data_IF_199884565283
#
_entry.id   IF_199884565283
#
_cell.length_a   1.000
_cell.length_b   1.000
_cell.length_c   1.000
_cell.angle_alpha   90.00
_cell.angle_beta   90.00
_cell.angle_gamma   90.00
#
_symmetry.space_group_name_H-M   'P 1'
#
loop_
_entity.id
_entity.type
_entity.pdbx_description
1 polymer ?
#
# COMPACT_ATOMS: atom_id res chain seq x y z
N UNK A 1 6.23 1.44 -13.52
CA UNK A 1 7.18 1.50 -12.13
C UNK A 1 8.06 0.16 -12.30
N UNK A 2 9.05 0.04 -12.44
CA UNK A 2 10.36 -0.58 -12.81
C UNK A 2 10.45 -1.31 -11.01
N UNK A 3 10.60 -2.74 -11.91
CA UNK A 3 11.02 -3.63 -11.01
C UNK A 3 12.63 -3.48 -10.27
N UNK A 4 12.82 -3.97 -9.07
CA UNK A 4 14.17 -3.95 -8.06
C UNK A 4 15.07 -4.45 -9.42
N UNK A 5 14.74 -5.25 -10.03
CA UNK A 5 15.75 -6.00 -11.08
C UNK A 5 16.11 -5.04 -12.00
N UNK A 6 15.43 -4.25 -12.45
CA UNK A 6 15.34 -3.54 -13.69
C UNK A 6 17.19 -1.97 -13.55
N UNK A 7 17.58 -2.82 -13.60
CA UNK A 7 19.17 -1.99 -13.42
C UNK A 7 18.70 -0.48 -14.90
N UNK A 8 19.25 0.60 -14.40
CA UNK A 8 19.45 1.59 -15.04
C UNK A 8 18.24 2.28 -15.55
N UNK A 9 17.14 1.89 -15.10
CA UNK A 9 15.92 2.25 -15.03
C UNK A 9 14.90 2.97 -13.93
N UNK A 10 14.72 3.72 -13.50
CA UNK A 10 13.61 4.17 -12.29
C UNK A 10 11.90 4.71 -13.35
N UNK A 11 11.03 3.90 -12.75
CA UNK A 11 9.65 4.10 -13.26
C UNK A 11 8.55 4.88 -12.54
N UNK A 12 8.41 6.13 -12.26
CA UNK A 12 7.60 6.63 -11.19
C UNK A 12 5.78 6.66 -11.29
N UNK A 13 5.59 6.29 -10.71
CA UNK A 13 3.69 6.15 -10.50
C UNK A 13 3.54 7.38 -10.25
N UNK A 14 2.93 8.20 -10.82
CA UNK A 14 2.42 10.09 -10.60
C UNK A 14 1.24 10.50 -10.52
N UNK A 15 0.73 10.99 -9.52
CA UNK A 15 -0.59 11.81 -9.52
C UNK A 15 -0.02 13.11 -10.06
N UNK A 16 -0.57 14.20 -10.83
CA UNK A 16 -0.36 15.29 -11.13
C UNK A 16 -1.60 16.59 -10.45
N UNK A 17 -0.89 17.06 -10.03
CA UNK A 17 -1.89 18.17 -9.16
C UNK A 17 -1.87 19.36 -9.91
N UNK A 18 -3.10 20.08 -9.95
CA UNK A 18 -3.40 21.45 -11.02
C UNK A 18 -2.39 22.25 -10.01
N UNK A 19 -2.12 22.48 -8.88
CA UNK A 19 -1.37 23.61 -8.12
C UNK A 19 0.11 23.00 -7.72
N UNK A 20 0.23 21.66 -7.54
CA UNK A 20 1.37 21.54 -7.14
C UNK A 20 2.76 21.45 -7.82
N UNK A 21 3.77 22.57 -7.55
CA UNK A 21 5.13 22.85 -8.24
C UNK A 21 5.92 21.83 -8.37
N UNK A 22 5.61 20.89 -8.04
CA UNK A 22 6.72 19.76 -8.57
C UNK A 22 5.86 19.22 -9.77
N UNK A 23 4.17 19.18 -9.63
CA UNK A 23 3.95 18.78 -11.04
C UNK A 23 3.77 19.07 -12.09
N UNK A 24 3.40 20.68 -11.94
CA UNK A 24 3.89 21.51 -13.01
C UNK A 24 5.47 21.86 -13.60
N UNK A 25 6.02 21.19 -12.79
CA UNK A 25 7.66 21.30 -13.51
C UNK A 25 7.43 19.93 -14.27
N UNK A 26 7.42 18.52 -13.24
CA UNK A 26 7.18 17.58 -13.93
C UNK A 26 6.28 17.11 -15.62
N UNK A 27 5.19 17.95 -15.41
CA UNK A 27 4.32 18.03 -16.61
C UNK A 27 4.94 19.06 -17.86
N UNK A 28 6.18 19.88 -17.47
CA UNK A 28 6.39 20.22 -18.43
C UNK A 28 7.77 20.10 -18.94
N UNK A 29 8.77 18.81 -18.29
CA UNK A 29 10.06 18.02 -18.56
C UNK A 29 9.90 17.76 -19.95
N UNK A 30 10.65 17.41 -20.71
CA UNK A 30 11.22 16.81 -22.04
C UNK A 30 12.19 15.68 -21.70
N UNK A 31 11.91 15.10 -23.06
CA UNK A 31 13.05 13.95 -22.95
C UNK A 31 14.23 14.38 -23.34
N UNK A 32 15.26 14.10 -22.54
CA UNK A 32 16.80 14.84 -22.20
C UNK A 32 17.06 15.70 -20.83
N UNK A 33 15.74 16.10 -20.35
CA UNK A 33 15.98 16.90 -19.24
C UNK A 33 16.23 16.16 -17.67
N UNK A 34 16.97 16.29 -17.04
CA UNK A 34 17.65 16.01 -16.06
C UNK A 34 16.45 15.78 -14.54
N UNK A 35 16.45 15.39 -13.97
CA UNK A 35 15.50 15.23 -12.29
C UNK A 35 16.98 14.54 -11.33
N UNK A 36 16.76 15.26 -10.09
CA UNK A 36 17.83 15.06 -9.71
C UNK A 36 16.95 14.14 -8.39
N UNK A 37 17.81 13.23 -7.94
CA UNK A 37 17.20 12.08 -7.06
C UNK A 37 17.88 11.68 -5.89
N UNK A 38 17.11 11.47 -4.29
CA UNK A 38 17.38 11.58 -3.29
C UNK A 38 17.28 10.27 -2.83
N UNK A 39 18.18 8.88 -2.70
CA UNK A 39 17.50 8.12 -2.08
C UNK A 39 19.11 6.89 -1.76
N UNK A 40 18.50 6.15 -1.31
CA UNK A 40 17.11 5.16 -0.72
C UNK A 40 16.83 6.09 0.29
N UNK A 41 15.07 6.26 0.06
CA UNK A 41 14.48 6.54 1.42
C UNK A 41 13.44 5.84 1.76
N UNK A 42 13.31 5.80 3.49
CA UNK A 42 11.99 4.54 3.83
C UNK A 42 12.28 4.36 5.13
N UNK A 43 11.59 3.57 6.00
CA UNK A 43 11.76 2.69 7.28
C UNK A 43 11.02 1.58 7.14
N UNK A 44 10.73 1.05 6.36
CA UNK A 44 9.59 -0.16 6.46
C UNK A 44 10.87 -1.50 5.15
N UNK A 45 11.29 -2.04 6.71
CA UNK A 45 12.63 -3.23 5.64
C UNK A 45 11.76 -4.37 5.44
N UNK A 46 11.61 -5.04 4.28
CA UNK A 46 11.00 -6.57 4.17
C UNK A 46 11.88 -7.39 3.76
N UNK A 47 12.17 -8.65 4.41
CA UNK A 47 12.64 -9.77 3.99
C UNK A 47 12.01 -10.90 3.83
N UNK A 48 11.95 -11.67 2.81
CA UNK A 48 11.19 -12.73 2.39
C UNK A 48 11.42 -13.95 3.37
N UNK A 49 9.88 -14.64 3.43
CA UNK A 49 9.61 -15.27 4.39
C UNK A 49 9.43 -15.12 5.83
N UNK A 50 9.96 -13.51 6.40
CA UNK A 50 10.03 -13.45 7.83
C UNK A 50 8.52 -13.08 8.72
N UNK A 51 7.16 -13.13 7.92
CA UNK A 51 6.25 -12.56 7.94
C UNK A 51 5.18 -13.78 7.61
N UNK A 52 4.75 -14.14 8.34
CA UNK A 52 3.19 -14.91 7.58
C UNK A 52 2.52 -14.54 6.79
N UNK A 53 1.90 -12.92 7.42
CA UNK A 53 1.07 -12.66 6.07
C UNK A 53 1.36 -10.80 6.30
N UNK A 54 1.74 -10.32 5.07
CA UNK A 54 1.57 -8.89 5.24
C UNK A 54 -0.10 -8.30 4.44
N UNK A 55 -0.47 -7.40 5.30
CA UNK A 55 -1.40 -6.70 4.90
C UNK A 55 -0.61 -5.94 4.81
N UNK A 56 -1.54 -4.94 3.37
CA UNK A 56 -1.38 -3.79 2.46
C UNK A 56 -2.37 -3.42 2.40
N UNK A 57 -2.96 -1.58 2.82
CA UNK A 57 -3.88 -0.99 2.78
C UNK A 57 -3.37 0.73 1.84
N UNK A 58 -4.22 0.06 0.45
CA UNK A 58 -3.46 1.55 -0.47
C UNK A 58 -4.52 2.46 -1.14
N UNK A 59 -3.90 3.63 -1.32
CA UNK A 59 -5.14 4.27 -2.37
C UNK A 59 -4.68 5.02 -3.58
N UNK A 60 -5.53 4.93 -4.99
CA UNK A 60 -4.61 5.72 -5.82
C UNK A 60 -3.41 5.15 -6.27
N UNK A 61 -2.22 6.18 -5.99
CA UNK A 61 -0.83 6.14 -6.53
C UNK A 61 -0.22 6.01 -5.28
N UNK A 62 -1.07 6.07 -4.38
CA UNK A 62 -0.36 5.52 -3.08
C UNK A 62 -0.14 3.81 -2.90
N UNK A 63 -0.43 3.56 -3.98
CA UNK A 63 -0.39 1.42 -3.83
C UNK A 63 1.45 1.92 -4.54
N UNK A 64 1.71 2.37 -5.20
CA UNK A 64 3.08 2.32 -5.50
C UNK A 64 4.32 0.93 -5.01
N UNK A 65 4.24 1.73 -3.12
CA UNK A 65 4.94 0.87 -2.70
C UNK A 65 4.58 -0.75 -2.30
N UNK A 66 3.33 -0.65 -2.18
CA UNK A 66 2.52 -2.18 -1.76
C UNK A 66 2.82 -2.82 -3.60
N UNK A 67 2.65 -2.27 -4.75
CA UNK A 67 2.86 -3.18 -5.85
C UNK A 67 4.41 -3.78 -5.95
N UNK A 68 5.26 -2.80 -5.26
CA UNK A 68 6.43 -3.24 -5.33
C UNK A 68 7.22 -4.25 -4.63
N UNK A 69 6.32 -4.15 -3.34
CA UNK A 69 6.55 -5.71 -2.63
C UNK A 69 5.86 -6.46 -3.16
N UNK A 70 4.85 -6.65 -3.36
CA UNK A 70 3.96 -7.56 -3.97
C UNK A 70 4.53 -8.21 -5.31
N UNK A 71 5.40 -7.16 -6.14
CA UNK A 71 6.05 -7.57 -7.34
C UNK A 71 7.77 -8.37 -6.75
N UNK A 72 7.92 -8.09 -5.98
CA UNK A 72 9.10 -8.82 -4.75
C UNK A 72 8.83 -10.40 -4.39
N UNK A 73 7.83 -10.06 -4.45
CA UNK A 73 6.90 -11.60 -2.93
C UNK A 73 6.74 -12.78 -4.29
N UNK A 74 6.14 -12.00 -5.64
CA UNK A 74 5.38 -12.49 -6.82
C UNK A 74 6.98 -13.49 -7.52
N UNK A 75 8.07 -12.72 -7.15
CA UNK A 75 9.48 -13.06 -8.08
C UNK A 75 10.10 -13.76 -7.10
N UNK A 76 10.07 -14.05 -5.71
CA UNK A 76 10.76 -14.98 -5.17
C UNK A 76 10.16 -16.21 -4.97
N UNK A 77 9.93 -16.95 -5.34
CA UNK A 77 9.63 -18.58 -5.33
C UNK A 77 10.26 -19.34 -3.84
N UNK A 78 10.60 -18.50 -2.94
CA UNK A 78 11.54 -19.01 -1.80
C UNK A 78 10.31 -18.09 -0.61
N UNK A 79 9.98 -17.24 -1.00
CA UNK A 79 9.11 -16.18 -0.25
C UNK A 79 8.02 -16.93 0.30
N UNK A 80 7.94 -17.55 1.55
CA UNK A 80 6.22 -17.90 2.09
C UNK A 80 5.10 -17.37 2.51
N UNK A 81 5.44 -15.63 2.61
CA UNK A 81 5.07 -14.59 2.68
C UNK A 81 3.22 -14.46 2.37
N UNK A 82 2.61 -14.78 3.15
CA UNK A 82 0.49 -13.93 2.57
C UNK A 82 0.61 -12.90 2.05
N UNK A 83 0.55 -12.58 0.67
CA UNK A 83 -0.39 -10.98 0.79
C UNK A 83 -2.21 -10.50 0.72
N UNK A 84 -2.34 -10.24 1.53
CA UNK A 84 -3.99 -9.19 1.68
C UNK A 84 -3.31 -7.75 1.54
N UNK A 85 -3.87 -7.45 0.17
CA UNK A 85 -3.95 -6.03 -0.29
C UNK A 85 -5.55 -5.69 -0.23
N UNK A 86 -5.79 -4.81 0.22
CA UNK A 86 -6.82 -3.48 -0.52
C UNK A 86 -6.38 -2.77 -1.10
N UNK A 87 -6.94 -2.83 -2.31
CA UNK A 87 -6.60 -1.20 -3.42
C UNK A 87 -7.76 -0.43 -3.46
N UNK A 88 -7.71 0.84 -3.08
CA UNK A 88 -8.96 1.18 -3.17
C UNK A 88 -8.66 2.87 -3.82
N UNK A 89 -9.56 2.86 -4.90
CA UNK A 89 -9.35 4.22 -5.80
C UNK A 89 -10.69 4.90 -6.02
N UNK A 90 -10.82 6.11 -6.82
CA UNK A 90 -12.24 7.27 -7.47
C UNK A 90 -12.97 6.05 -7.97
N UNK A 91 -12.27 5.79 -9.46
CA UNK A 91 -13.10 5.01 -10.53
C UNK A 91 -11.85 3.86 -11.05
N UNK A 92 -12.29 2.88 -11.36
CA UNK A 92 -11.58 1.44 -12.10
C UNK A 92 -10.23 1.98 -12.54
N UNK A 93 -10.27 2.82 -13.13
CA UNK A 93 -9.16 3.78 -14.50
C UNK A 93 -7.96 3.63 -13.43
N UNK A 94 -8.38 4.34 -12.23
CA UNK A 94 -7.25 4.82 -11.20
C UNK A 94 -6.78 3.99 -10.66
N UNK A 95 -7.29 2.49 -10.75
CA UNK A 95 -6.55 1.25 -10.37
C UNK A 95 -5.47 0.79 -11.15
N UNK A 96 -3.83 1.41 -10.33
CA UNK A 96 -2.82 1.72 -11.07
C UNK A 96 -2.58 -0.78 -11.07
N UNK A 97 -2.13 -0.98 -12.45
CA UNK A 97 -1.43 -2.19 -12.36
C UNK A 97 -2.55 -3.72 -12.42
N UNK A 98 -3.82 -2.73 -12.34
CA UNK A 98 -5.20 -3.46 -12.24
C UNK A 98 -4.67 -5.06 -12.61
N UNK A 99 -4.77 -5.30 -13.99
CA UNK A 99 -4.47 -6.37 -14.54
C UNK A 99 -3.30 -7.59 -14.36
N UNK A 100 -2.04 -7.17 -14.05
CA UNK A 100 -0.94 -7.50 -13.26
C UNK A 100 -1.13 -7.95 -12.42
N UNK A 101 -1.75 -7.27 -11.33
CA UNK A 101 -2.18 -7.50 -9.82
C UNK A 101 -3.46 -8.65 -9.77
N UNK A 102 -4.42 -8.45 -10.83
CA UNK A 102 -5.15 -9.88 -11.05
C UNK A 102 -4.70 -10.67 -11.41
N UNK A 103 -3.88 -10.41 -12.33
CA UNK A 103 -2.82 -11.83 -12.43
C UNK A 103 -2.24 -12.58 -11.59
N UNK A 104 -1.70 -12.07 -11.01
CA UNK A 104 -1.03 -12.56 -9.28
C UNK A 104 -1.78 -13.19 -8.43
N UNK A 105 -2.96 -12.64 -8.14
CA UNK A 105 -3.83 -13.12 -7.27
C UNK A 105 -4.56 -14.42 -7.91
N UNK A 106 -4.97 -14.96 -9.48
CA UNK A 106 -5.13 -15.98 -9.83
C UNK A 106 -4.28 -16.70 -10.01
N UNK A 107 -3.04 -16.70 -10.11
CA UNK A 107 -1.76 -17.86 -10.21
C UNK A 107 -1.18 -18.09 -8.46
N UNK A 108 -0.70 -17.51 -7.69
CA UNK A 108 -0.67 -17.54 -6.84
C UNK A 108 -1.38 -17.51 -5.08
N UNK A 109 -1.32 -18.83 -5.07
CA UNK A 109 -2.60 -18.66 -3.38
C UNK A 109 -1.97 -17.93 -2.52
N UNK A 110 -0.60 -17.09 -2.36
CA UNK A 110 -0.11 -16.27 -1.26
C UNK A 110 -1.28 -15.23 -1.55
N UNK A 111 -1.59 -14.67 -2.67
CA UNK A 111 -2.41 -13.33 -2.71
C UNK A 111 -3.86 -13.59 -2.54
N UNK A 112 -4.05 -12.57 -1.96
CA UNK A 112 -5.83 -12.02 -1.56
C UNK A 112 -6.07 -10.60 -1.86
N UNK A 113 -6.22 -10.32 -2.99
CA UNK A 113 -7.08 -8.47 -3.22
C UNK A 113 -7.83 -8.37 -3.42
N UNK A 114 -8.25 -7.18 -2.52
CA UNK A 114 -9.44 -6.60 -3.05
C UNK A 114 -9.56 -5.32 -3.46
N UNK A 115 -9.85 -5.31 -4.76
CA UNK A 115 -10.01 -4.17 -5.63
C UNK A 115 -11.49 -3.20 -5.21
N UNK A 116 -11.44 -1.99 -4.91
CA UNK A 116 -12.53 -1.17 -4.42
C UNK A 116 -12.23 0.20 -4.86
N UNK A 117 -13.97 0.82 -5.35
CA UNK A 117 -13.80 1.90 -6.08
C UNK A 117 -14.97 2.66 -5.10
N UNK A 118 -14.94 3.92 -5.34
CA UNK A 118 -16.24 4.67 -4.52
C UNK A 118 -17.40 5.18 -5.98
N UNK A 119 -16.67 4.83 -7.27
CA UNK A 119 -17.54 4.68 -8.38
C UNK A 119 -17.70 3.81 -9.28
N UNK A 120 -18.42 3.50 -10.03
CA UNK A 120 -18.47 2.69 -11.07
C UNK A 120 -19.87 3.01 -11.73
N UNK A 121 -19.90 2.09 -13.10
CA UNK A 121 -20.93 1.56 -13.62
C UNK A 121 -20.88 -0.32 -13.31
N UNK A 122 -22.00 -0.69 -14.01
CA UNK A 122 -22.11 -2.04 -14.24
C UNK A 122 -21.20 -3.37 -14.58
N UNK A 123 -20.42 -2.55 -14.91
CA UNK A 123 -19.25 -3.31 -15.62
C UNK A 123 -18.29 -3.27 -14.53
N UNK A 124 -18.40 -3.09 -13.15
CA UNK A 124 -17.07 -2.80 -12.18
C UNK A 124 -17.97 -4.81 -11.73
N UNK A 125 -16.78 -5.30 -11.40
CA UNK A 125 -17.04 -6.90 -10.40
C UNK A 125 -15.98 -6.92 -9.22
N UNK A 126 -15.62 -5.56 -8.93
CA UNK A 126 -15.37 -5.72 -7.74
C UNK A 126 -16.11 -5.05 -6.47
N UNK A 127 -15.18 -4.73 -4.97
CA UNK A 127 -16.13 -3.88 -4.70
C UNK A 127 -16.51 -2.67 -4.74
N UNK A 128 -17.19 -2.01 -3.84
CA UNK A 128 -17.94 -0.55 -4.10
C UNK A 128 -18.17 -0.34 -2.55
N UNK A 129 -17.81 1.25 -2.83
CA UNK A 129 -17.92 1.49 -1.26
C UNK A 129 -16.49 2.99 -0.88
N UNK A 130 -16.76 2.72 0.48
CA UNK A 130 -15.16 3.73 1.43
C UNK A 130 -15.17 3.09 2.06
N UNK A 131 -13.39 3.35 2.52
CA UNK A 131 -12.93 2.93 3.47
C UNK A 131 -13.33 2.63 4.89
N UNK A 132 -13.70 2.09 5.65
CA UNK A 132 -14.12 2.00 6.77
C UNK A 132 -14.46 0.39 7.62
N UNK A 133 -14.73 -0.19 8.68
CA UNK A 133 -14.50 -1.06 9.58
C UNK A 133 -15.04 -2.20 8.85
N UNK A 134 -16.42 -2.08 8.19
CA UNK A 134 -16.93 -2.94 7.25
C UNK A 134 -16.66 -3.58 5.96
N UNK A 135 -16.14 -2.61 5.35
CA UNK A 135 -15.68 -3.20 4.24
C UNK A 135 -14.00 -3.59 4.38
N UNK A 136 -13.12 -3.41 5.50
CA UNK A 136 -11.80 -3.88 5.48
C UNK A 136 -12.35 -5.35 6.73
N UNK A 137 -13.21 -5.14 7.26
CA UNK A 137 -13.69 -6.64 8.08
C UNK A 137 -13.16 -8.05 7.78
N UNK A 138 -13.81 -8.26 6.57
CA UNK A 138 -13.84 -9.70 5.78
C UNK A 138 -12.66 -9.91 5.06
N UNK A 139 -11.46 -8.89 4.89
CA UNK A 139 -10.72 -8.85 3.80
C UNK A 139 -9.56 -8.57 5.05
N UNK A 140 -9.39 -8.18 6.24
CA UNK A 140 -8.16 -8.62 7.52
C UNK A 140 -8.24 -9.16 7.94
N UNK A 141 -7.01 -10.25 7.98
CA UNK A 141 -6.81 -11.28 8.80
C UNK A 141 -7.56 -11.32 10.20
N UNK A 142 -7.84 -12.59 10.82
CA UNK A 142 -8.01 -12.67 12.33
C UNK A 142 -6.69 -12.73 13.24
N UNK A 143 -6.87 -11.86 13.68
CA UNK A 143 -5.73 -11.37 14.99
C UNK A 143 -5.09 -12.78 15.91
N UNK A 144 -4.60 -13.76 15.31
CA UNK A 144 -4.39 -14.67 15.87
C UNK A 144 -2.78 -15.19 16.10
N UNK A 145 -2.30 -13.73 16.57
CA UNK A 145 -0.85 -14.11 17.42
C UNK A 145 0.10 -14.53 16.83
N UNK A 146 -0.16 -14.68 14.96
CA UNK A 146 0.98 -14.57 13.91
C UNK A 146 1.96 -13.52 13.82
N UNK A 147 3.20 -13.85 13.19
CA UNK A 147 4.02 -12.46 12.71
C UNK A 147 3.17 -11.70 11.60
N UNK A 148 2.48 -11.00 11.88
CA UNK A 148 1.32 -10.11 10.82
C UNK A 148 1.81 -8.64 10.80
N UNK A 149 2.36 -7.90 9.45
CA UNK A 149 2.28 -6.54 9.50
C UNK A 149 1.24 -5.55 8.48
N UNK A 150 0.56 -4.68 8.94
CA UNK A 150 -0.25 -3.72 8.08
C UNK A 150 0.64 -2.29 7.59
N UNK A 151 0.64 -2.21 6.52
CA UNK A 151 1.75 -1.37 5.70
C UNK A 151 -0.20 -0.66 5.34
N UNK A 152 0.20 0.57 5.83
CA UNK A 152 -0.72 1.89 5.12
C UNK A 152 -0.01 2.98 4.32
N UNK A 153 -0.80 3.14 2.72
CA UNK A 153 -0.26 4.04 2.02
C UNK A 153 -0.80 4.63 1.13
N UNK A 154 -1.79 5.66 2.02
CA UNK A 154 -2.76 6.29 1.34
C UNK A 154 -2.89 8.13 1.87
N UNK A 155 -3.48 8.57 1.62
CA UNK A 155 -3.60 9.89 1.72
C UNK A 155 -3.79 10.41 3.48
N UNK A 156 -3.03 11.15 3.96
CA UNK A 156 -3.83 11.51 5.02
C UNK A 156 -5.09 11.56 6.16
N UNK A 157 -5.79 12.11 5.12
CA UNK A 157 -7.24 11.89 5.60
C UNK A 157 -7.55 10.40 5.81
N UNK A 158 -7.18 9.96 4.98
CA UNK A 158 -7.58 8.52 4.39
C UNK A 158 -6.82 7.60 5.68
N UNK A 159 -5.75 7.79 5.95
CA UNK A 159 -4.90 7.07 7.04
C UNK A 159 -5.67 7.09 8.05
N UNK A 160 -5.76 8.33 8.89
CA UNK A 160 -6.83 8.85 9.77
C UNK A 160 -7.64 7.19 9.94
N UNK A 161 -9.06 7.55 8.91
CA UNK A 161 -10.17 6.81 8.94
C UNK A 161 -9.49 5.47 8.92
N UNK A 162 -8.54 5.16 7.85
CA UNK A 162 -8.33 2.99 8.09
C UNK A 162 -8.02 3.10 9.45
N UNK A 163 -7.05 3.89 10.11
CA UNK A 163 -6.64 3.60 11.64
C UNK A 163 -7.77 3.33 12.39
N UNK A 164 -8.80 4.66 12.33
CA UNK A 164 -10.26 4.18 13.29
C UNK A 164 -10.65 3.04 13.26
N UNK A 165 -10.84 2.58 11.97
CA UNK A 165 -11.55 1.22 11.41
C UNK A 165 -10.43 0.29 12.04
N UNK A 166 -9.14 -0.18 12.07
CA UNK A 166 -8.07 -0.88 12.47
C UNK A 166 -8.34 -1.11 13.81
N UNK A 167 -8.78 0.42 14.49
CA UNK A 167 -8.65 0.55 15.90
C UNK A 167 -10.08 -0.45 16.89
N UNK A 168 -11.14 0.20 15.66
CA UNK A 168 -12.82 -0.73 16.04
C UNK A 168 -12.13 -2.40 15.94
N UNK A 169 -11.71 -2.97 15.40
CA UNK A 169 -11.28 -4.06 14.55
C UNK A 169 -10.20 -4.61 15.67
N UNK A 170 -9.97 -3.75 16.62
CA UNK A 170 -8.78 -4.70 17.34
C UNK A 170 -7.39 -4.87 17.21
N UNK A 171 -6.81 -4.31 16.16
CA UNK A 171 -6.11 -3.96 15.26
C UNK A 171 -4.58 -3.43 16.51
N UNK A 172 -3.54 -4.15 16.50
CA UNK A 172 -2.67 -3.21 17.59
C UNK A 172 -1.98 -1.97 16.40
N UNK A 173 -1.10 -1.00 17.34
CA UNK A 173 -0.57 -0.08 16.50
C UNK A 173 1.04 -0.42 16.34
N UNK A 174 1.32 -1.43 17.05
CA UNK A 174 3.09 -1.81 16.85
C UNK A 174 2.98 -2.97 15.70
N UNK A 175 1.34 -3.27 15.06
CA UNK A 175 1.76 -4.24 13.55
C UNK A 175 1.40 -3.47 12.67
N UNK A 176 1.75 -1.68 12.95
CA UNK A 176 0.72 -1.12 11.55
C UNK A 176 2.25 -0.20 11.28
N UNK A 177 2.54 -0.04 10.08
CA UNK A 177 2.91 0.77 9.50
C UNK A 177 2.76 1.73 8.80
N UNK A 178 2.77 2.80 8.57
CA UNK A 178 2.40 3.70 7.65
C UNK A 178 3.41 4.58 6.89
N UNK A 179 3.46 4.39 5.45
CA UNK A 179 3.99 4.94 4.24
C UNK A 179 3.89 6.19 4.07
N UNK A 180 4.64 7.08 4.18
CA UNK A 180 4.46 8.66 3.99
C UNK A 180 5.40 9.34 4.72
N UNK A 181 4.40 10.71 4.91
CA UNK A 181 5.18 11.54 6.09
C UNK A 181 4.15 11.71 6.96
N UNK A 182 4.65 11.76 8.77
CA UNK A 182 3.50 12.09 9.43
C UNK A 182 3.01 10.73 10.19
N UNK A 183 3.51 9.85 9.63
CA UNK A 183 2.82 8.22 9.82
C UNK A 183 2.92 8.05 11.51
N UNK A 184 4.04 8.74 12.25
CA UNK A 184 4.01 8.54 13.94
C UNK A 184 3.06 8.88 14.26
N UNK A 185 2.82 10.81 13.79
CA UNK A 185 1.98 11.59 14.51
C UNK A 185 0.29 11.38 13.88
N UNK A 186 0.13 10.44 13.14
CA UNK A 186 -1.05 9.72 12.41
C UNK A 186 -1.50 8.83 13.53
N UNK A 187 -0.76 7.75 13.88
CA UNK A 187 -0.92 6.09 14.69
C UNK A 187 -1.23 7.06 16.02
N UNK A 188 -0.56 8.12 16.61
CA UNK A 188 -1.06 8.89 17.63
C UNK A 188 -1.97 9.51 18.08
N UNK A 189 -2.56 10.04 16.89
CA UNK A 189 -3.53 10.69 16.57
C UNK A 189 -5.01 10.19 16.91
N UNK A 190 -4.56 8.70 16.63
CA UNK A 190 -5.92 7.50 16.90
C UNK A 190 -5.52 6.61 18.35
N UNK A 191 -4.35 5.85 18.42
CA UNK A 191 -4.19 4.95 19.20
C UNK A 191 -3.54 6.02 20.82
N UNK A 192 -3.28 6.75 20.20
CA UNK A 192 -2.83 7.94 21.60
C UNK A 192 -1.68 7.98 21.84
N UNK A 193 -0.81 9.16 22.62
CA UNK A 193 0.23 9.67 22.21
C UNK A 193 1.30 8.20 23.00
N UNK A 194 0.73 7.62 23.64
CA UNK A 194 1.65 6.16 24.38
C UNK A 194 1.30 5.06 23.63
N UNK A 195 1.21 5.31 22.49
CA UNK A 195 0.78 4.14 21.27
C UNK A 195 2.46 3.29 20.81
N UNK A 196 2.42 2.13 21.22
CA UNK A 196 3.26 1.09 20.51
C UNK A 196 3.93 1.60 19.10
N UNK A 197 4.99 2.06 18.48
CA UNK A 197 4.98 1.97 16.76
C UNK A 197 5.35 0.27 16.68
N UNK A 198 5.32 0.07 15.44
CA UNK A 198 6.17 -0.85 14.75
C UNK A 198 7.82 -0.93 14.97
N UNK A 199 8.07 -1.89 15.43
CA UNK A 199 9.66 -2.18 15.26
C UNK A 199 10.02 -2.21 14.12
N UNK A 200 11.06 -2.26 12.98
CA UNK A 200 11.48 -2.73 12.13
C UNK A 200 11.55 -4.49 12.40
N UNK A 201 11.58 -5.21 11.25
CA UNK A 201 11.54 -6.81 11.60
C UNK A 201 13.03 -6.94 12.10
N UNK A 202 13.61 -7.39 12.86
CA UNK A 202 14.58 -7.99 13.00
C UNK A 202 14.98 -8.94 12.08
N UNK A 203 16.19 -8.26 11.28
CA UNK A 203 17.01 -8.91 10.44
C UNK A 203 17.13 -10.67 10.30
#
# INVERSE_FOLDING_TARGET
MSAPSAFGVIEFGLRLETHGAFSLAVKNMKIGDTLECRGPCGGFEYSAGKLDTLTMIATGVGATPAIQLIRSIANDPSDTTKVKFFYHAKTPEQLLCLEELTAFGKRDSRFDFTFCVSECDDSWTGSEGLIDASTLKPFLPPANGKTNKTIISTGPAVVITTLSALHELGYKSDDIYIYGPFGVELIRAVYGQKAKLATHLPC
#
